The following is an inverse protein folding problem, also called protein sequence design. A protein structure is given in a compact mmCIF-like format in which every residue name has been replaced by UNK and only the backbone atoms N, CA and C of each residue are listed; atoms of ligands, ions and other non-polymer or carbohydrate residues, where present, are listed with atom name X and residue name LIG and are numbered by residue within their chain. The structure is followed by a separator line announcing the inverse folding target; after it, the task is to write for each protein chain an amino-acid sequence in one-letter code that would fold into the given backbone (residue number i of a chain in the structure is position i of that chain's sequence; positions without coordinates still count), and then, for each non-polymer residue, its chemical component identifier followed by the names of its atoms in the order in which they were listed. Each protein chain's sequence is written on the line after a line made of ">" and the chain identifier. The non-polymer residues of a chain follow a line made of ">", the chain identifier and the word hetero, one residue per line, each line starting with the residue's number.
data_IF_361427150330
#
_entry.id   IF_361427150330
#
_cell.length_a   1.000
_cell.length_b   1.000
_cell.length_c   1.000
_cell.angle_alpha   90.00
_cell.angle_beta   90.00
_cell.angle_gamma   90.00
#
_symmetry.space_group_name_H-M   'P 1'
#
loop_
_entity.id
_entity.type
_entity.pdbx_description
1 polymer ?
#
# COMPACT_ATOMS: atom_id res chain seq x y z
N UNK A 1 17.23 33.13 -4.62
CA UNK A 1 16.04 32.18 -5.62
C UNK A 1 15.17 31.61 -4.19
N UNK A 2 13.67 31.68 -4.56
CA UNK A 2 12.61 31.91 -3.34
C UNK A 2 13.07 29.96 -3.57
N UNK A 3 12.29 29.30 -2.53
CA UNK A 3 12.55 28.09 -2.02
C UNK A 3 11.21 27.90 -2.64
N UNK A 4 11.56 26.26 -3.45
CA UNK A 4 10.51 25.50 -3.30
C UNK A 4 9.47 25.62 -2.89
N UNK A 5 8.20 26.09 -3.10
CA UNK A 5 6.82 25.38 -2.38
C UNK A 5 6.67 24.14 -2.56
N UNK A 6 7.04 23.66 -1.86
CA UNK A 6 6.26 21.83 -1.63
C UNK A 6 4.97 22.60 -1.51
N UNK A 7 3.44 22.27 -2.78
CA UNK A 7 2.78 22.72 -2.16
C UNK A 7 2.10 21.94 -1.28
N UNK A 8 1.72 22.90 -0.57
CA UNK A 8 1.35 21.95 1.12
C UNK A 8 -0.18 20.99 0.19
N UNK A 9 -0.22 19.93 0.64
CA UNK A 9 -1.76 18.82 -0.35
C UNK A 9 -2.84 19.57 0.64
N UNK A 10 -3.50 19.62 -0.50
CA UNK A 10 -5.00 20.61 0.22
C UNK A 10 -5.73 19.51 1.25
N UNK A 11 -6.83 20.52 1.64
CA UNK A 11 -7.60 19.33 2.79
C UNK A 11 -8.28 18.14 2.01
N UNK A 12 -8.74 18.15 1.13
CA UNK A 12 -9.27 17.07 0.58
C UNK A 12 -8.28 15.79 0.09
N UNK A 13 -7.34 16.07 -0.55
CA UNK A 13 -6.21 15.10 -0.92
C UNK A 13 -5.54 14.50 0.11
N UNK A 14 -5.66 15.14 1.35
CA UNK A 14 -5.44 14.37 3.03
C UNK A 14 -6.31 13.38 3.41
N UNK A 15 -7.52 14.05 3.24
CA UNK A 15 -8.80 13.41 3.02
C UNK A 15 -8.85 11.75 2.44
N UNK A 16 -8.67 12.28 1.37
CA UNK A 16 -8.82 11.14 0.61
C UNK A 16 -7.46 9.95 0.51
N UNK A 17 -6.54 10.31 1.21
CA UNK A 17 -4.91 9.92 1.36
C UNK A 17 -5.19 8.77 2.63
N UNK A 18 -6.30 9.25 3.71
CA UNK A 18 -6.34 9.28 4.72
C UNK A 18 -7.30 7.58 4.46
N UNK A 19 -8.58 8.19 4.08
CA UNK A 19 -9.63 6.96 3.20
C UNK A 19 -9.48 5.77 2.73
N UNK A 20 -8.30 6.07 1.63
CA UNK A 20 -7.75 5.15 0.80
C UNK A 20 -6.64 4.02 2.04
N UNK A 21 -6.35 5.27 2.94
CA UNK A 21 -4.89 4.37 3.36
C UNK A 21 -6.08 3.10 4.72
N UNK A 22 -7.28 4.14 5.38
CA UNK A 22 -7.71 3.29 6.49
C UNK A 22 -8.25 2.14 5.94
N UNK A 23 -9.53 1.80 4.37
CA UNK A 23 -9.85 1.06 3.27
C UNK A 23 -8.83 -0.32 2.99
N UNK A 24 -7.15 0.28 2.38
CA UNK A 24 -6.51 -0.59 2.61
C UNK A 24 -5.96 -1.60 3.79
N UNK A 25 -5.64 -0.68 4.61
CA UNK A 25 -5.02 -1.08 6.07
C UNK A 25 -6.61 -2.31 6.52
N UNK A 26 -8.18 -1.88 6.32
CA UNK A 26 -8.83 -3.10 6.84
C UNK A 26 -8.60 -4.50 5.66
N UNK A 27 -8.03 -4.09 4.34
CA UNK A 27 -7.82 -5.56 3.39
C UNK A 27 -6.68 -6.07 3.95
N UNK A 28 -5.94 -5.27 4.10
CA UNK A 28 -4.57 -6.04 4.61
C UNK A 28 -4.88 -6.95 6.01
N UNK A 29 -5.49 -6.44 6.95
CA UNK A 29 -5.68 -7.23 7.96
C UNK A 29 -6.45 -8.16 7.90
N UNK A 30 -7.15 -8.27 7.26
CA UNK A 30 -8.49 -9.53 6.63
C UNK A 30 -7.09 -10.40 6.12
N UNK A 31 -6.74 -9.89 4.88
CA UNK A 31 -5.61 -10.93 4.21
C UNK A 31 -4.49 -11.47 5.73
N UNK A 32 -3.97 -11.32 6.56
CA UNK A 32 -3.37 -11.59 7.80
C UNK A 32 -3.87 -12.55 8.60
N UNK A 33 -5.40 -11.98 8.60
CA UNK A 33 -6.18 -13.20 8.79
C UNK A 33 -6.51 -14.54 8.25
N UNK A 34 -6.18 -14.49 7.07
CA UNK A 34 -6.92 -15.55 6.17
C UNK A 34 -5.61 -16.36 6.39
N UNK A 35 -4.33 -16.02 5.93
CA UNK A 35 -3.25 -16.00 5.76
C UNK A 35 -2.86 -17.03 7.22
N UNK A 36 -3.18 -16.44 8.63
CA UNK A 36 -2.67 -17.10 10.24
C UNK A 36 -4.09 -18.15 10.29
N UNK A 37 -4.80 -17.72 9.68
CA UNK A 37 -6.24 -19.17 10.40
C UNK A 37 -6.04 -20.18 8.97
N UNK A 38 -5.07 -20.53 8.24
CA UNK A 38 -4.87 -21.48 7.02
C UNK A 38 -6.19 -21.55 6.56
N UNK A 39 -7.14 -19.70 6.25
CA UNK A 39 -8.06 -20.22 4.93
C UNK A 39 -7.38 -20.97 3.79
N UNK A 40 -8.83 -21.30 2.94
CA UNK A 40 -8.69 -21.59 2.02
C UNK A 40 -8.01 -20.46 0.91
N UNK A 41 -7.00 -20.95 -0.24
CA UNK A 41 -6.23 -20.14 -1.10
C UNK A 41 -7.79 -19.68 -1.78
N UNK A 42 -8.89 -19.69 -2.09
CA UNK A 42 -9.90 -18.78 -2.81
C UNK A 42 -10.08 -17.93 -1.86
N UNK A 43 -10.15 -18.00 -0.50
CA UNK A 43 -10.24 -16.77 0.29
C UNK A 43 -9.27 -15.70 0.23
N UNK A 44 -7.85 -16.04 0.48
CA UNK A 44 -6.58 -15.61 -0.02
C UNK A 44 -6.58 -14.74 -1.28
N UNK A 45 -6.97 -15.14 -2.32
CA UNK A 45 -7.12 -15.05 -3.72
C UNK A 45 -8.12 -13.95 -3.42
N UNK A 46 -9.31 -13.69 -3.01
CA UNK A 46 -10.52 -12.96 -2.65
C UNK A 46 -9.73 -11.66 -1.74
N UNK A 47 -8.84 -11.83 -1.34
CA UNK A 47 -8.30 -10.69 -0.61
C UNK A 47 -7.81 -9.87 -1.10
N UNK A 48 -6.89 -10.86 -1.95
CA UNK A 48 -6.12 -9.62 -3.08
C UNK A 48 -6.51 -9.24 -3.89
N UNK A 49 -7.82 -9.28 -4.41
CA UNK A 49 -8.17 -9.49 -5.91
C UNK A 49 -8.05 -7.62 -5.97
N UNK A 50 -8.69 -7.03 -4.86
CA UNK A 50 -8.81 -5.87 -5.31
C UNK A 50 -7.29 -4.29 -4.57
N UNK A 51 -6.98 -5.49 -3.74
CA UNK A 51 -5.61 -4.85 -2.76
C UNK A 51 -4.49 -3.84 -3.75
N UNK A 52 -4.25 -5.16 -4.66
CA UNK A 52 -3.14 -4.51 -5.58
C UNK A 52 -3.62 -3.15 -6.54
N UNK A 53 -4.82 -3.52 -6.96
CA UNK A 53 -4.73 -1.64 -7.63
C UNK A 53 -5.31 -0.52 -6.63
N UNK A 54 -5.84 -1.26 -5.28
CA UNK A 54 -5.70 0.51 -4.13
C UNK A 54 -4.33 0.90 -4.04
N UNK A 55 -3.58 -0.45 -3.79
CA UNK A 55 -2.28 0.11 -2.99
C UNK A 55 -1.55 1.35 -4.53
N UNK A 56 -1.30 0.50 -5.30
CA UNK A 56 -0.91 1.68 -6.80
C UNK A 56 -2.25 2.69 -6.58
N UNK A 57 -2.92 2.92 -6.70
CA UNK A 57 -3.77 3.89 -7.05
C UNK A 57 -3.22 5.10 -5.74
N UNK A 58 -3.03 4.57 -4.09
CA UNK A 58 -2.67 5.34 -2.91
C UNK A 58 -1.22 5.58 -3.31
N UNK A 59 -0.39 5.06 -3.57
CA UNK A 59 0.80 5.58 -3.81
C UNK A 59 0.91 7.00 -5.27
N UNK A 60 0.34 6.30 -5.85
CA UNK A 60 -0.03 7.34 -7.36
C UNK A 60 -0.54 8.90 -6.61
N UNK A 61 -1.54 8.72 -5.89
CA UNK A 61 -2.01 10.15 -4.96
C UNK A 61 -0.82 10.56 -4.38
N UNK A 62 -0.11 9.57 -3.46
CA UNK A 62 1.11 10.36 -2.55
C UNK A 62 1.75 10.56 -3.59
N UNK A 63 2.22 10.78 -4.51
CA UNK A 63 3.76 10.77 -5.80
C UNK A 63 3.83 12.38 -5.90
N UNK A 64 2.88 13.24 -5.20
CA UNK A 64 3.13 14.66 -5.24
C UNK A 64 4.49 14.84 -4.56
N UNK A 65 4.75 13.78 -3.43
CA UNK A 65 6.12 14.12 -2.85
C UNK A 65 7.67 13.17 -3.00
N UNK A 66 7.99 13.69 -3.70
CA UNK A 66 9.46 12.92 -4.63
C UNK A 66 10.13 12.11 -3.12
N UNK A 67 10.51 12.70 -2.24
CA UNK A 67 11.35 11.62 -1.23
C UNK A 67 9.89 10.88 -0.78
N UNK A 68 8.82 10.28 -0.79
CA UNK A 68 8.41 9.06 -0.27
C UNK A 68 8.36 8.67 -2.30
N UNK A 69 8.68 8.64 -3.15
CA UNK A 69 8.77 7.45 -4.11
C UNK A 69 10.22 7.17 -4.34
N UNK A 70 11.07 7.95 -4.06
CA UNK A 70 12.48 8.01 -3.84
C UNK A 70 12.72 6.84 -2.66
N UNK A 71 12.04 6.86 -1.59
CA UNK A 71 12.04 5.98 -0.43
C UNK A 71 11.77 4.50 -0.52
N UNK A 72 10.40 4.37 -1.53
CA UNK A 72 9.46 3.28 -1.47
C UNK A 72 10.41 2.23 -2.99
N UNK A 73 11.05 3.18 -3.37
CA UNK A 73 12.33 2.27 -4.48
C UNK A 73 11.75 1.14 -5.47
N UNK A 74 13.11 0.67 -5.56
CA UNK A 74 12.57 -0.27 -6.51
C UNK A 74 11.55 -1.46 -6.20
N UNK A 75 11.30 -2.08 -5.41
CA UNK A 75 10.29 -2.67 -4.32
C UNK A 75 9.18 -2.71 -5.04
N UNK A 76 8.51 -0.93 -4.88
CA UNK A 76 7.22 -0.78 -5.19
C UNK A 76 7.61 -1.07 -6.49
N UNK A 77 8.20 -0.30 -7.82
CA UNK A 77 8.34 -0.93 -9.15
C UNK A 77 7.88 -1.61 -9.87
N UNK A 78 8.55 -2.90 -8.96
CA UNK A 78 8.67 -4.30 -9.80
C UNK A 78 7.29 -4.75 -9.13
N UNK A 79 6.40 -4.21 -8.04
CA UNK A 79 4.94 -4.48 -7.84
C UNK A 79 3.66 -4.01 -8.58
N UNK A 80 3.85 -2.97 -8.77
CA UNK A 80 3.19 -2.39 -9.82
C UNK A 80 3.28 -2.72 -10.75
N UNK A 81 4.24 -3.15 -11.87
CA UNK A 81 4.55 -3.55 -13.16
C UNK A 81 4.22 -5.22 -13.22
N UNK A 82 4.46 -6.10 -12.35
CA UNK A 82 3.93 -7.44 -12.07
C UNK A 82 2.79 -8.04 -12.79
N UNK A 83 2.89 -8.91 -13.54
CA UNK A 83 1.61 -9.37 -14.22
C UNK A 83 1.59 -10.35 -13.72
N UNK A 84 2.08 -10.81 -12.67
CA UNK A 84 1.99 -12.39 -12.33
C UNK A 84 0.55 -12.99 -12.34
N UNK A 85 0.72 -13.95 -13.00
CA UNK A 85 -0.91 -14.77 -13.23
C UNK A 85 -0.36 -15.88 -12.04
N UNK A 86 -1.08 -15.63 -10.70
CA UNK A 86 -1.06 -16.10 -9.65
C UNK A 86 -2.07 -17.34 -9.32
N UNK A 87 -1.23 -18.91 -10.24
CA UNK A 87 -1.55 -19.87 -10.15
C UNK A 87 -1.05 -20.94 -9.17
N UNK A 88 -1.30 -21.31 -8.55
CA UNK A 88 -0.86 -22.41 -7.41
C UNK A 88 -1.29 -22.14 -6.03
N UNK A 89 -1.34 -22.98 -5.02
CA UNK A 89 -1.52 -22.77 -3.91
C UNK A 89 -0.30 -21.72 -3.36
N UNK A 90 1.08 -22.35 -3.14
CA UNK A 90 1.99 -22.10 -2.87
C UNK A 90 2.44 -20.66 -3.35
N UNK A 91 2.34 -19.86 -4.48
CA UNK A 91 2.44 -18.87 -5.24
C UNK A 91 1.61 -17.31 -4.43
N UNK A 92 0.48 -18.15 -4.30
CA UNK A 92 -1.06 -17.92 -3.41
C UNK A 92 -0.22 -16.97 -2.27
N UNK A 93 0.18 -17.76 -1.31
CA UNK A 93 0.96 -17.09 -0.50
C UNK A 93 2.07 -16.60 -0.30
N UNK A 94 2.98 -16.76 -1.08
CA UNK A 94 4.35 -15.98 -1.02
C UNK A 94 3.99 -14.83 -1.63
N UNK A 95 2.96 -14.51 -2.75
CA UNK A 95 2.36 -13.46 -2.94
C UNK A 95 1.91 -12.52 -1.98
N UNK A 96 0.86 -13.24 -0.81
CA UNK A 96 -0.07 -12.30 0.31
C UNK A 96 1.15 -11.86 1.05
N UNK A 97 2.24 -12.87 1.90
CA UNK A 97 3.32 -12.48 2.42
C UNK A 97 4.19 -11.25 1.77
N UNK A 98 4.23 -11.34 0.48
CA UNK A 98 4.85 -10.04 0.00
C UNK A 98 3.86 -8.31 0.02
N UNK A 99 2.62 -8.90 -0.11
CA UNK A 99 1.67 -7.94 -0.28
C UNK A 99 1.92 -7.27 1.31
N UNK A 100 1.91 -8.30 2.19
CA UNK A 100 1.75 -7.62 3.86
C UNK A 100 2.98 -6.99 4.23
N UNK A 101 4.09 -7.13 3.77
CA UNK A 101 5.51 -6.52 3.45
C UNK A 101 6.04 -5.58 3.13
N UNK A 102 5.36 -5.15 1.60
CA UNK A 102 5.16 -3.97 1.03
C UNK A 102 4.35 -2.96 1.32
N UNK A 103 3.20 -3.48 2.51
CA UNK A 103 2.02 -2.48 2.79
C UNK A 103 3.21 -1.93 4.34
N UNK A 104 3.74 -2.84 5.00
CA UNK A 104 4.31 -2.29 6.07
C UNK A 104 5.64 -1.14 5.65
N UNK A 105 6.07 -1.13 4.46
CA UNK A 105 7.11 -0.36 4.23
C UNK A 105 6.48 0.64 3.51
N UNK A 106 5.32 0.30 2.78
CA UNK A 106 4.23 1.64 2.31
C UNK A 106 4.28 2.50 3.68
N UNK A 107 3.66 1.87 4.76
CA UNK A 107 3.20 2.83 5.81
C UNK A 107 4.21 3.26 6.69
N UNK A 108 5.49 2.87 6.48
CA UNK A 108 6.30 3.44 7.51
C UNK A 108 7.10 4.26 6.39
N UNK A 109 6.93 4.42 5.46
CA UNK A 109 7.55 5.60 4.74
C UNK A 109 6.28 7.14 4.42
N UNK A 110 5.04 6.71 4.71
CA UNK A 110 3.78 7.70 4.66
C UNK A 110 4.11 8.44 5.95
N UNK A 111 3.91 7.64 7.19
CA UNK A 111 4.86 8.44 8.30
C UNK A 111 5.89 9.59 8.41
N UNK A 112 7.36 8.48 7.92
CA UNK A 112 8.51 9.23 7.88
C UNK A 112 8.53 10.41 6.91
N UNK A 113 7.82 10.42 6.11
CA UNK A 113 7.22 11.90 5.13
C UNK A 113 5.93 12.54 5.81
N UNK A 114 5.47 12.03 6.52
CA UNK A 114 4.37 12.89 7.29
C UNK A 114 3.09 13.15 6.24
N UNK A 115 3.17 12.11 5.63
CA UNK A 115 1.92 12.44 4.65
C UNK A 115 0.85 12.24 5.45
N UNK A 116 1.11 11.08 6.03
CA UNK A 116 -0.20 10.62 7.12
C UNK A 116 0.05 11.08 8.86
N UNK A 117 -0.66 11.86 9.63
CA UNK A 117 -0.59 11.35 10.93
C UNK A 117 -1.84 10.47 11.51
N UNK A 118 -1.15 9.50 12.23
CA UNK A 118 -2.37 8.56 12.82
C UNK A 118 -2.50 9.19 14.46
N UNK A 119 -3.98 9.14 14.65
CA UNK A 119 -3.89 9.50 16.02
C UNK A 119 -3.02 9.20 17.14
N UNK A 120 -2.23 8.46 17.20
CA UNK A 120 -1.65 8.04 18.43
C UNK A 120 0.05 8.70 18.11
N UNK A 121 0.05 9.57 17.20
CA UNK A 121 1.08 10.92 16.75
C UNK A 121 0.69 11.96 17.11
#
# INVERSE_FOLDING_TARGET
>A
MPVDAIETPTESLRREITTQYSCISGGIAYLSTCIEKRYNDGWIRNALSNLKACIVDLVNLCSFNDGFVEALGKSYTNFKYSTTPVRGREYIRKYAIYVLKLWERITLVLRKQKIIILPSE
#
